data_IF_103788636251
#
_entry.id   IF_103788636251
#
_cell.length_a   1.000
_cell.length_b   1.000
_cell.length_c   1.000
_cell.angle_alpha   90.00
_cell.angle_beta   90.00
_cell.angle_gamma   90.00
#
_symmetry.space_group_name_H-M   'P 1'
#
loop_
_entity.id
_entity.type
_entity.pdbx_description
1 polymer ?
#
# COMPACT_ATOMS: atom_id res chain seq x y z
N UNK A 1 -25.67 -7.10 34.09
CA UNK A 1 -25.56 -6.57 33.24
C UNK A 1 -25.34 -7.02 31.48
N UNK A 2 -25.92 -7.79 31.07
CA UNK A 2 -25.12 -8.48 29.55
C UNK A 2 -24.79 -7.61 28.48
N UNK A 3 -23.48 -7.36 27.81
CA UNK A 3 -23.49 -6.14 26.94
C UNK A 3 -23.07 -7.62 25.96
N UNK A 4 -23.43 -7.63 24.46
CA UNK A 4 -23.24 -7.97 23.56
C UNK A 4 -22.48 -7.61 22.93
N UNK A 5 -20.99 -7.60 22.70
CA UNK A 5 -20.13 -7.00 21.80
C UNK A 5 -20.42 -7.89 20.84
N UNK A 6 -20.61 -7.05 18.95
CA UNK A 6 -20.33 -7.78 17.95
C UNK A 6 -19.42 -7.02 17.58
N UNK A 7 -18.03 -8.85 16.90
CA UNK A 7 -17.39 -8.74 17.05
C UNK A 7 -17.39 -9.08 15.15
N UNK A 8 -17.06 -8.12 14.22
CA UNK A 8 -17.84 -7.65 12.99
C UNK A 8 -16.59 -8.84 12.71
N UNK A 9 -16.63 -10.13 12.35
CA UNK A 9 -16.13 -10.91 11.49
C UNK A 9 -16.83 -11.31 10.35
N UNK A 10 -15.57 -10.49 8.78
CA UNK A 10 -16.01 -11.00 7.48
C UNK A 10 -15.43 -12.22 7.17
N UNK A 11 -15.28 -13.09 7.60
CA UNK A 11 -15.04 -14.85 7.07
C UNK A 11 -16.83 -16.01 7.21
N UNK A 12 -16.69 -16.69 6.12
CA UNK A 12 -18.29 -17.82 6.35
C UNK A 12 -18.17 -19.05 6.85
N UNK A 13 -17.58 -18.62 8.24
CA UNK A 13 -17.93 -19.36 9.12
C UNK A 13 -18.65 -18.33 10.25
N UNK A 14 -19.38 -17.99 10.98
CA UNK A 14 -19.88 -17.74 11.37
C UNK A 14 -19.90 -18.31 13.12
N UNK A 15 -18.94 -18.80 13.98
CA UNK A 15 -18.91 -19.12 15.17
C UNK A 15 -19.08 -17.82 16.11
N UNK A 16 -20.38 -17.70 16.70
CA UNK A 16 -20.55 -16.29 17.73
C UNK A 16 -19.98 -16.63 18.96
N UNK A 17 -18.66 -16.10 18.85
CA UNK A 17 -17.97 -15.96 20.11
C UNK A 17 -18.10 -14.80 20.32
N UNK A 18 -19.01 -15.19 21.75
CA UNK A 18 -19.51 -14.48 23.12
C UNK A 18 -18.42 -14.56 24.38
N UNK A 19 -18.08 -13.07 24.34
CA UNK A 19 -17.11 -13.13 25.64
C UNK A 19 -18.02 -12.27 26.48
N UNK A 20 -17.96 -13.25 27.85
CA UNK A 20 -18.80 -12.60 29.44
C UNK A 20 -17.33 -11.69 29.44
N UNK A 21 -17.47 -10.54 29.95
CA UNK A 21 -16.18 -9.83 30.59
C UNK A 21 -16.99 -9.02 31.91
N UNK A 22 -16.23 -8.98 32.64
CA UNK A 22 -16.63 -8.54 34.29
C UNK A 22 -16.67 -6.81 33.86
N UNK A 23 -17.53 -5.77 34.60
CA UNK A 23 -17.66 -4.28 34.37
C UNK A 23 -16.21 -3.84 34.94
N UNK A 24 -15.73 -4.14 35.90
CA UNK A 24 -14.67 -3.45 36.46
C UNK A 24 -13.09 -3.51 34.60
N UNK A 25 -13.44 -4.45 34.26
CA UNK A 25 -12.11 -5.01 33.17
C UNK A 25 -13.16 -4.92 31.50
N UNK A 26 -14.16 -4.07 31.25
CA UNK A 26 -14.29 -4.05 30.16
C UNK A 26 -14.03 -3.07 28.90
N UNK A 27 -13.20 -1.70 30.06
CA UNK A 27 -12.74 -0.61 29.04
C UNK A 27 -11.01 -0.86 28.89
N UNK A 28 -10.39 -2.12 29.72
CA UNK A 28 -9.72 -2.32 29.16
C UNK A 28 -9.42 -3.63 28.39
N UNK A 29 -10.28 -4.20 28.13
CA UNK A 29 -10.45 -5.38 27.03
C UNK A 29 -11.21 -4.16 26.10
N UNK A 30 -11.90 -3.46 25.96
CA UNK A 30 -11.94 -2.61 24.60
C UNK A 30 -11.09 -2.26 24.29
N UNK A 31 -10.55 -1.74 24.80
CA UNK A 31 -9.01 -0.59 24.43
C UNK A 31 -7.77 -1.95 24.09
N UNK A 32 -7.98 -3.26 24.61
CA UNK A 32 -7.40 -4.40 23.69
C UNK A 32 -7.77 -4.72 22.20
N UNK A 33 -9.43 -5.02 22.38
CA UNK A 33 -9.96 -5.24 21.09
C UNK A 33 -9.85 -4.56 20.04
N UNK A 34 -9.53 -2.87 20.06
CA UNK A 34 -9.11 -1.95 19.25
C UNK A 34 -7.89 -1.92 18.93
N UNK A 35 -6.64 -2.31 19.80
CA UNK A 35 -5.50 -2.51 19.53
C UNK A 35 -5.30 -3.39 18.58
N UNK A 36 -6.11 -5.02 18.68
CA UNK A 36 -6.06 -5.89 17.73
C UNK A 36 -6.30 -5.51 16.60
N UNK A 37 -7.98 -5.09 16.42
CA UNK A 37 -8.40 -4.53 15.53
C UNK A 37 -7.50 -3.64 14.76
N UNK A 38 -6.69 -2.99 14.78
CA UNK A 38 -6.15 -2.32 14.56
C UNK A 38 -4.18 -3.11 14.07
N UNK A 39 -3.94 -3.71 14.45
CA UNK A 39 -3.14 -4.74 14.24
C UNK A 39 -3.53 -5.70 13.08
N UNK A 40 -4.66 -5.81 12.94
CA UNK A 40 -4.98 -6.98 11.78
C UNK A 40 -5.69 -6.20 10.84
N UNK A 41 -5.82 -4.91 11.07
CA UNK A 41 -6.18 -4.27 9.84
C UNK A 41 -5.22 -3.86 9.40
N UNK A 42 -3.72 -3.93 10.05
CA UNK A 42 -2.42 -3.21 9.18
C UNK A 42 -2.03 -4.87 8.65
N UNK A 43 -1.85 -5.97 9.00
CA UNK A 43 -1.13 -7.03 8.95
C UNK A 43 -2.09 -7.72 7.71
N UNK A 44 -3.12 -7.65 7.10
CA UNK A 44 -4.32 -8.25 6.43
C UNK A 44 -3.93 -7.26 4.78
N UNK A 45 -3.38 -6.24 4.89
CA UNK A 45 -3.51 -4.68 4.17
C UNK A 45 -2.20 -4.92 3.18
N UNK A 46 -1.48 -5.19 3.77
CA UNK A 46 0.11 -4.87 2.95
C UNK A 46 0.83 -5.30 2.36
N UNK A 47 0.32 -7.15 2.13
CA UNK A 47 1.05 -7.16 0.99
C UNK A 47 0.23 -7.15 -0.26
N UNK A 48 -1.12 -6.80 -0.36
CA UNK A 48 -2.10 -6.29 -1.51
C UNK A 48 -1.78 -4.50 -1.73
N UNK A 49 -1.17 -4.06 -0.32
CA UNK A 49 -0.48 -2.29 -0.52
C UNK A 49 0.70 -2.58 -2.02
N UNK A 50 1.40 -3.72 -1.67
CA UNK A 50 2.78 -3.46 -2.25
C UNK A 50 2.30 -4.04 -3.98
N UNK A 51 1.03 -4.64 -4.37
CA UNK A 51 0.92 -4.74 -5.34
C UNK A 51 -0.28 -3.83 -6.20
N UNK A 52 -0.53 -2.81 -5.19
CA UNK A 52 -1.40 -1.59 -5.60
C UNK A 52 -0.36 -0.69 -5.44
N UNK A 53 0.73 -0.08 -5.13
CA UNK A 53 1.32 0.92 -5.57
C UNK A 53 1.75 1.31 -6.92
N UNK A 54 2.27 0.02 -7.59
CA UNK A 54 2.44 0.69 -9.31
C UNK A 54 1.24 0.85 -10.27
N UNK A 55 0.18 0.40 -9.88
CA UNK A 55 -1.29 0.51 -10.73
C UNK A 55 -1.55 2.00 -10.33
N UNK A 56 -1.62 2.10 -8.67
CA UNK A 56 -2.09 3.34 -8.15
C UNK A 56 -1.04 4.67 -9.14
N UNK A 57 -0.10 4.28 -8.98
CA UNK A 57 0.83 5.87 -9.29
C UNK A 57 0.98 5.53 -10.76
N UNK A 58 0.91 4.96 -11.08
CA UNK A 58 1.22 4.92 -13.10
C UNK A 58 -0.66 5.35 -13.52
N UNK A 59 -1.51 5.26 -12.99
CA UNK A 59 -2.79 5.71 -13.09
C UNK A 59 -2.47 7.57 -12.83
N UNK A 60 -2.26 8.05 -11.32
CA UNK A 60 -2.32 8.86 -11.38
C UNK A 60 -0.72 9.72 -11.93
N UNK A 61 0.03 9.37 -12.53
CA UNK A 61 0.79 9.84 -13.54
C UNK A 61 0.30 10.50 -15.11
N UNK A 62 -0.62 8.97 -15.46
CA UNK A 62 -1.66 9.25 -16.75
C UNK A 62 -2.40 10.29 -16.39
N UNK A 63 -3.23 10.59 -15.56
CA UNK A 63 -3.75 11.62 -15.19
C UNK A 63 -3.31 13.18 -14.73
N UNK A 64 -1.70 13.47 -14.40
CA UNK A 64 -1.10 14.12 -14.16
C UNK A 64 -0.73 14.99 -16.01
N UNK A 65 -0.08 13.53 -16.53
CA UNK A 65 0.03 13.94 -17.98
C UNK A 65 -0.55 14.67 -18.90
N UNK A 66 -2.10 13.99 -18.51
CA UNK A 66 -3.02 14.65 -19.39
C UNK A 66 -3.41 15.94 -19.19
N UNK A 67 -3.21 16.39 -17.48
CA UNK A 67 -3.89 17.87 -17.19
C UNK A 67 -2.73 18.77 -17.68
N UNK A 68 -1.41 18.25 -17.82
CA UNK A 68 -0.01 19.31 -18.13
C UNK A 68 0.12 19.17 -19.53
N UNK A 69 -1.21 18.18 -20.39
CA UNK A 69 -1.10 18.25 -21.97
C UNK A 69 0.52 17.64 -22.58
N UNK A 70 0.82 16.62 -21.66
CA UNK A 70 2.18 16.03 -22.17
C UNK A 70 1.76 14.65 -23.34
N UNK A 71 1.24 15.66 -24.47
CA UNK A 71 0.62 14.27 -25.41
C UNK A 71 1.78 13.52 -25.81
N UNK A 72 2.70 13.71 -25.74
CA UNK A 72 3.54 11.96 -25.87
C UNK A 72 3.77 11.11 -24.99
N UNK A 73 3.71 11.60 -23.75
CA UNK A 73 3.92 10.48 -22.52
C UNK A 73 2.11 10.05 -22.18
N UNK A 74 1.02 11.05 -22.68
CA UNK A 74 -0.23 10.32 -22.71
C UNK A 74 -0.24 9.09 -23.96
N UNK A 75 -0.11 9.71 -25.27
CA UNK A 75 -0.30 8.75 -26.00
C UNK A 75 0.26 7.19 -25.91
N UNK A 76 1.73 7.18 -25.09
CA UNK A 76 2.61 6.39 -24.80
C UNK A 76 2.11 5.49 -23.72
N UNK A 77 1.20 6.13 -22.86
CA UNK A 77 0.70 5.77 -21.92
C UNK A 77 -0.81 4.42 -22.21
N UNK A 78 -0.98 5.42 -23.51
CA UNK A 78 -2.32 4.62 -23.89
C UNK A 78 -1.75 3.51 -24.36
N UNK A 79 -1.14 3.55 -25.07
CA UNK A 79 -0.38 2.24 -26.15
C UNK A 79 0.10 1.07 -24.97
N UNK A 80 0.74 0.97 -23.72
CA UNK A 80 0.92 0.54 -22.88
C UNK A 80 -1.06 -0.34 -22.30
N UNK A 81 -1.98 0.44 -22.04
CA UNK A 81 -3.11 -0.30 -21.95
C UNK A 81 -4.11 -0.90 -23.31
N UNK A 82 -3.79 -0.55 -24.34
CA UNK A 82 -4.53 -0.67 -25.65
C UNK A 82 -3.87 -2.19 -26.16
N UNK A 83 -2.74 -2.73 -25.96
CA UNK A 83 -1.72 -3.75 -26.13
C UNK A 83 -2.24 -5.19 -25.15
N UNK A 84 -3.35 -4.74 -23.83
CA UNK A 84 -3.45 -5.62 -23.00
C UNK A 84 -4.43 -6.59 -23.17
N UNK A 85 -4.76 -7.59 -23.18
CA UNK A 85 -5.91 -8.60 -23.52
C UNK A 85 -6.85 -8.38 -22.30
N UNK A 86 -6.56 -8.36 -21.03
CA UNK A 86 -7.45 -8.06 -20.18
C UNK A 86 -8.41 -7.06 -20.01
N UNK A 87 -9.65 -7.02 -20.00
CA UNK A 87 -10.71 -6.26 -20.01
C UNK A 87 -10.75 -4.86 -19.07
N UNK A 88 -9.90 -5.24 -17.66
CA UNK A 88 -9.91 -4.14 -16.66
C UNK A 88 -8.96 -3.18 -17.69
N UNK A 89 -7.79 -3.59 -18.08
CA UNK A 89 -6.98 -2.72 -19.09
C UNK A 89 -5.97 -1.71 -17.54
N UNK A 90 -5.84 -2.25 -16.55
CA UNK A 90 -5.14 -1.43 -15.49
C UNK A 90 -3.68 -1.55 -15.59
N UNK A 91 -3.04 -1.16 -14.99
CA UNK A 91 -1.54 -0.63 -15.34
C UNK A 91 -0.83 -1.73 -13.91
N UNK A 92 0.16 -2.47 -14.43
CA UNK A 92 1.16 -2.86 -13.59
C UNK A 92 2.29 -3.06 -13.78
N UNK A 93 3.00 -3.77 -12.38
CA UNK A 93 4.68 -3.32 -12.31
C UNK A 93 5.37 -3.76 -14.05
N UNK A 94 4.87 -4.75 -14.76
CA UNK A 94 5.02 -5.13 -15.79
C UNK A 94 5.33 -4.20 -16.91
N UNK A 95 4.14 -3.56 -16.88
CA UNK A 95 4.22 -2.12 -17.74
C UNK A 95 5.13 -1.11 -17.19
N UNK A 96 5.58 -0.94 -15.83
CA UNK A 96 6.65 0.19 -15.43
C UNK A 96 7.68 -0.68 -15.82
N UNK A 97 7.83 -1.37 -15.77
CA UNK A 97 9.63 -2.25 -16.24
C UNK A 97 9.46 -1.67 -17.10
N UNK A 98 8.25 -1.98 -18.28
CA UNK A 98 8.82 -2.07 -19.94
C UNK A 98 8.98 -0.43 -20.37
N UNK A 99 8.22 0.54 -19.46
CA UNK A 99 8.67 2.11 -19.37
C UNK A 99 10.00 1.85 -19.71
N UNK A 100 10.68 1.54 -18.95
CA UNK A 100 12.17 1.62 -18.41
C UNK A 100 13.27 0.74 -18.50
N UNK A 101 12.61 -0.50 -19.25
CA UNK A 101 13.70 -1.16 -19.73
C UNK A 101 14.37 -1.29 -21.12
N UNK A 102 15.54 -1.41 -20.46
CA UNK A 102 16.51 -0.60 -21.69
C UNK A 102 17.07 -1.51 -22.70
N UNK A 103 16.40 -2.64 -22.61
CA UNK A 103 16.97 -4.26 -23.33
C UNK A 103 16.69 -4.58 -24.56
N UNK A 104 15.59 -4.01 -25.69
CA UNK A 104 14.97 -4.55 -26.96
C UNK A 104 14.57 -3.90 -27.94
N UNK A 105 14.25 -2.71 -27.84
CA UNK A 105 13.74 -1.94 -29.30
C UNK A 105 14.29 -0.23 -29.17
N UNK A 106 15.52 -0.25 -29.26
CA UNK A 106 16.24 1.15 -29.53
C UNK A 106 15.98 1.50 -31.21
N UNK A 107 14.56 1.48 -31.59
CA UNK A 107 14.14 1.95 -33.08
C UNK A 107 14.64 3.50 -32.78
N UNK A 108 15.42 4.08 -33.68
CA UNK A 108 15.97 5.20 -33.56
C UNK A 108 14.89 6.28 -33.57
N UNK A 109 14.66 6.77 -32.92
CA UNK A 109 13.58 8.15 -32.30
C UNK A 109 12.52 7.93 -30.77
N UNK A 110 12.36 6.85 -30.91
CA UNK A 110 12.09 6.20 -29.54
C UNK A 110 12.74 6.31 -27.93
N UNK A 111 13.83 6.66 -28.29
CA UNK A 111 14.83 7.05 -26.89
C UNK A 111 14.41 8.54 -26.85
N UNK A 112 14.26 9.75 -27.48
CA UNK A 112 13.67 10.48 -26.74
C UNK A 112 12.29 10.54 -26.24
N UNK A 113 11.57 9.78 -26.79
CA UNK A 113 9.86 9.98 -26.04
C UNK A 113 10.54 9.11 -24.60
N UNK A 114 11.63 7.91 -24.75
CA UNK A 114 11.58 7.37 -23.17
C UNK A 114 12.21 8.29 -22.62
N UNK A 115 13.02 8.85 -22.75
CA UNK A 115 13.84 10.26 -21.70
C UNK A 115 12.80 11.12 -21.28
N UNK A 116 11.78 11.57 -22.44
CA UNK A 116 10.85 12.48 -22.13
C UNK A 116 9.96 12.16 -20.98
N UNK A 117 9.58 10.59 -21.31
CA UNK A 117 8.88 9.84 -20.24
C UNK A 117 9.13 9.58 -19.03
N UNK A 118 11.09 9.10 -18.97
CA UNK A 118 11.41 9.38 -17.42
C UNK A 118 11.09 10.35 -16.75
N UNK A 119 11.55 11.57 -17.78
CA UNK A 119 11.81 13.18 -16.91
C UNK A 119 10.33 13.09 -16.49
N UNK A 120 9.33 12.96 -16.97
CA UNK A 120 7.98 13.72 -16.46
C UNK A 120 7.71 11.77 -15.17
N UNK A 121 7.72 11.02 -15.03
CA UNK A 121 7.50 10.29 -14.40
C UNK A 121 8.56 10.77 -12.84
N UNK A 122 9.82 11.05 -13.62
CA UNK A 122 10.84 11.43 -11.92
C UNK A 122 10.34 12.91 -11.79
N UNK A 123 9.52 14.03 -12.79
CA UNK A 123 9.10 15.19 -11.61
C UNK A 123 7.54 15.31 -11.35
N UNK A 124 6.68 13.82 -11.92
CA UNK A 124 5.68 13.70 -11.35
C UNK A 124 5.59 13.15 -10.04
N UNK A 125 7.05 12.09 -9.71
CA UNK A 125 7.46 11.21 -8.22
C UNK A 125 7.60 12.48 -7.05
N UNK A 126 8.63 13.23 -7.92
CA UNK A 126 9.19 14.68 -6.73
C UNK A 126 8.11 15.26 -6.20
N UNK A 127 7.00 15.80 -7.25
CA UNK A 127 6.47 17.09 -6.66
C UNK A 127 5.37 16.84 -6.60
N UNK A 128 4.55 15.63 -7.26
CA UNK A 128 3.03 15.83 -7.14
C UNK A 128 2.21 14.32 -6.63
N UNK A 129 3.21 13.33 -6.79
CA UNK A 129 2.49 11.91 -6.08
C UNK A 129 1.90 11.99 -4.50
N UNK A 130 3.07 12.61 -3.73
CA UNK A 130 2.20 12.86 -2.77
C UNK A 130 0.95 13.42 -2.33
N UNK A 131 0.63 14.76 -3.13
CA UNK A 131 -0.40 15.16 -3.28
C UNK A 131 -1.63 14.36 -4.06
N UNK A 132 -1.15 13.52 -4.75
CA UNK A 132 -1.84 13.18 -5.55
C UNK A 132 -2.49 11.65 -4.45
N UNK A 133 -1.70 10.89 -3.71
CA UNK A 133 -2.04 9.98 -2.35
C UNK A 133 -2.94 11.49 -1.25
N UNK A 134 -2.63 12.15 -1.37
CA UNK A 134 -3.22 12.63 0.08
C UNK A 134 -4.69 13.43 -0.46
N UNK A 135 -4.98 13.44 -1.91
CA UNK A 135 -5.72 14.23 -2.16
C UNK A 135 -6.78 13.01 -2.78
N UNK A 136 -6.61 11.62 -2.51
CA UNK A 136 -7.24 10.63 -2.81
C UNK A 136 -8.52 10.31 -1.99
N UNK A 137 -9.68 10.69 -2.29
CA UNK A 137 -10.76 10.28 -1.20
C UNK A 137 -10.80 8.82 -1.05
N UNK A 138 -10.55 7.81 -2.23
CA UNK A 138 -10.77 6.16 -1.99
C UNK A 138 -10.07 5.35 -0.64
N UNK A 139 -8.52 6.62 -0.21
CA UNK A 139 -7.75 6.19 0.34
C UNK A 139 -8.17 6.84 2.32
N UNK A 140 -9.20 6.21 2.79
CA UNK A 140 -9.70 6.77 3.75
C UNK A 140 -8.17 7.37 5.02
N UNK A 141 -7.68 5.46 5.32
CA UNK A 141 -7.18 5.97 6.66
C UNK A 141 -5.82 6.46 6.24
N UNK A 142 -5.09 7.22 7.41
CA UNK A 142 -3.90 8.31 7.09
C UNK A 142 -2.84 7.46 7.06
N UNK A 143 -2.91 6.14 7.78
CA UNK A 143 -1.62 5.27 7.81
C UNK A 143 -1.78 4.61 6.34
N UNK A 144 -2.55 3.86 5.66
CA UNK A 144 -2.43 3.30 4.62
C UNK A 144 -1.65 4.73 3.25
N UNK A 145 -2.38 6.13 3.83
CA UNK A 145 -1.79 7.20 2.49
C UNK A 145 -0.34 7.36 3.22
N UNK A 146 0.23 7.68 4.37
CA UNK A 146 1.55 7.32 4.68
C UNK A 146 2.01 6.38 3.61
N UNK A 147 2.09 5.00 3.89
CA UNK A 147 2.55 3.83 3.26
C UNK A 147 2.75 4.13 2.11
N UNK A 148 1.64 4.50 0.89
CA UNK A 148 1.59 4.87 -0.18
C UNK A 148 3.29 6.05 -0.31
N UNK A 149 3.18 7.06 0.14
CA UNK A 149 4.15 8.45 0.57
C UNK A 149 5.71 7.57 0.76
N UNK A 150 6.01 6.80 1.38
CA UNK A 150 6.84 5.75 1.88
C UNK A 150 7.40 5.25 0.66
N UNK A 151 6.89 4.50 -0.51
CA UNK A 151 6.40 4.04 -1.95
C UNK A 151 7.67 5.17 -2.95
N UNK A 152 7.55 6.97 -2.85
CA UNK A 152 7.47 7.54 -3.73
C UNK A 152 9.71 7.71 -3.53
N UNK A 153 9.69 7.41 -3.00
CA UNK A 153 11.59 7.82 -2.84
C UNK A 153 12.12 6.42 -3.29
N UNK A 154 11.78 4.85 -3.05
CA UNK A 154 12.12 3.91 -3.84
C UNK A 154 11.72 3.77 -5.36
N UNK A 155 10.68 4.53 -5.67
CA UNK A 155 10.35 4.75 -7.10
C UNK A 155 10.93 5.80 -7.75
N UNK A 156 11.51 6.53 -7.16
CA UNK A 156 12.74 7.35 -7.82
C UNK A 156 14.12 6.50 -7.62
N UNK A 157 14.81 5.77 -6.41
CA UNK A 157 15.97 5.17 -6.54
C UNK A 157 16.06 3.84 -7.80
N UNK A 158 14.71 3.78 -8.27
CA UNK A 158 14.62 2.52 -9.08
C UNK A 158 14.78 2.70 -10.20
N UNK A 159 14.88 4.28 -10.89
CA UNK A 159 15.23 4.68 -11.73
C UNK A 159 16.65 4.62 -12.23
N UNK A 160 17.70 4.93 -11.22
CA UNK A 160 19.24 4.99 -11.97
C UNK A 160 19.33 3.41 -11.67
N UNK A 161 18.98 2.55 -11.44
CA UNK A 161 19.24 1.06 -11.87
C UNK A 161 19.47 0.72 -13.15
N UNK A 162 20.54 -0.17 -13.41
CA UNK A 162 20.80 -1.06 -14.94
C UNK A 162 19.23 -1.39 -15.23
N UNK A 163 18.55 -1.65 -13.99
CA UNK A 163 17.42 -2.66 -14.60
C UNK A 163 16.20 -1.80 -13.64
N UNK A 164 15.68 -0.82 -14.15
CA UNK A 164 14.32 -0.10 -13.20
C UNK A 164 13.65 -0.90 -12.64
N UNK A 165 12.88 -1.16 -11.91
CA UNK A 165 11.91 -2.14 -10.90
C UNK A 165 11.99 -3.23 -11.12
N UNK A 166 13.02 -4.12 -11.79
CA UNK A 166 13.04 -5.30 -11.95
C UNK A 166 12.76 -6.08 -10.57
N UNK A 167 12.93 -5.53 -9.01
CA UNK A 167 13.08 -6.27 -7.84
C UNK A 167 12.44 -5.25 -7.00
N UNK A 168 11.62 -4.11 -7.40
CA UNK A 168 10.55 -2.80 -6.44
C UNK A 168 9.75 -4.49 -5.44
N UNK A 169 9.43 -5.23 -5.68
CA UNK A 169 9.06 -6.14 -5.04
C UNK A 169 9.61 -6.44 -4.11
N UNK A 170 10.69 -6.95 -4.31
CA UNK A 170 11.29 -7.88 -3.70
C UNK A 170 12.87 -7.27 -2.53
N UNK A 171 12.73 -5.81 -2.79
CA UNK A 171 13.62 -4.63 -1.87
C UNK A 171 13.00 -4.02 -0.65
N UNK A 172 11.44 -3.94 -1.06
CA UNK A 172 10.82 -3.50 0.23
C UNK A 172 11.20 -5.02 1.13
N UNK A 173 11.50 -5.14 1.74
CA UNK A 173 11.25 -5.41 3.37
C UNK A 173 10.43 -4.64 4.55
N UNK A 174 9.59 -4.95 4.47
CA UNK A 174 8.08 -4.51 5.67
C UNK A 174 8.60 -3.83 7.03
N UNK A 175 8.67 -2.54 7.56
CA UNK A 175 9.61 -2.03 8.55
C UNK A 175 8.77 -3.21 9.72
N UNK A 176 8.28 -4.34 9.47
CA UNK A 176 7.55 -5.60 10.31
C UNK A 176 8.29 -6.37 10.43
N UNK A 177 9.60 -6.55 9.49
CA UNK A 177 10.89 -7.95 9.46
C UNK A 177 11.30 -7.89 11.32
N UNK A 178 11.46 -6.17 11.38
CA UNK A 178 11.96 -6.20 12.60
C UNK A 178 11.14 -5.79 13.99
N UNK A 179 9.65 -6.21 14.05
CA UNK A 179 9.10 -6.37 15.13
C UNK A 179 8.84 -8.09 15.44
N UNK A 180 9.92 -7.51 16.63
CA UNK A 180 9.22 -9.33 17.64
C UNK A 180 8.16 -8.84 17.63
N UNK A 181 7.46 -10.33 17.28
CA UNK A 181 5.83 -10.37 17.86
C UNK A 181 6.75 -10.67 18.98
N UNK A 182 6.25 -9.93 19.97
CA UNK A 182 6.76 -9.71 21.52
C UNK A 182 5.23 -10.36 21.56
N UNK A 183 4.85 -11.83 21.85
CA UNK A 183 4.64 -12.57 21.74
C UNK A 183 3.41 -12.24 23.15
N UNK A 184 2.02 -11.53 22.87
CA UNK A 184 1.42 -10.53 23.84
C UNK A 184 1.39 -11.82 24.68
N UNK A 185 1.96 -11.10 25.88
CA UNK A 185 2.10 -12.44 27.22
C UNK A 185 1.02 -12.47 28.07
N UNK A 186 0.25 -13.43 27.98
CA UNK A 186 -1.44 -13.64 28.32
C UNK A 186 -0.87 -13.50 30.13
N UNK A 187 0.40 -13.44 30.51
CA UNK A 187 0.21 -13.14 31.91
C UNK A 187 0.11 -12.02 32.09
N UNK A 188 0.19 -10.84 31.64
CA UNK A 188 0.03 -9.51 31.62
C UNK A 188 -1.42 -8.80 31.67
N UNK A 189 -2.56 -9.71 31.62
CA UNK A 189 -4.10 -9.79 32.59
C UNK A 189 -3.86 -10.41 33.56
N UNK A 190 -3.13 -11.18 34.30
CA UNK A 190 -3.36 -11.60 35.66
C UNK A 190 -2.79 -11.08 36.83
N UNK A 191 -1.89 -10.33 36.54
CA UNK A 191 -1.12 -9.51 37.97
C UNK A 191 -1.79 -8.45 37.98
N UNK A 192 -3.04 -8.07 38.26
CA UNK A 192 -3.54 -7.34 39.11
C UNK A 192 -5.08 -7.62 39.88
N UNK A 193 -4.87 -9.06 40.71
CA UNK A 193 -5.49 -8.96 41.88
C UNK A 193 -4.94 -9.96 42.93
N UNK A 194 -3.75 -9.78 43.15
CA UNK A 194 -3.37 -9.68 44.43
C UNK A 194 -2.39 -8.67 45.04
N UNK A 195 -3.06 -7.96 45.69
CA UNK A 195 -2.92 -7.44 46.50
C UNK A 195 -4.22 -6.61 47.73
N UNK A 196 -4.23 -6.79 49.04
CA UNK A 196 -5.29 -6.54 49.74
C UNK A 196 -6.42 -7.58 50.59
N UNK A 197 -5.95 -8.27 51.26
CA UNK A 197 -6.66 -8.47 52.18
C UNK A 197 -5.76 -9.31 53.29
N UNK A 198 -4.65 -8.82 54.02
CA UNK A 198 -4.74 -9.55 55.36
C UNK A 198 -5.46 -8.51 56.34
#
# INVERSE_FOLDING_TARGET
MIQEINLCQELKNDQKVSIIIDKKDLDLTLKFIEKLNQIRAQSSNLGDLKRRIVPFFMNQFYHWAVERKLQQVVNYMKHLKTSKESQQKKFELGDLKKLFTNQQLVIPGQQLIRNQVRQAWQEFLEDYAALSVMKNQKIKCPQIKQNYINYIPLLIEELDQIYPYNKLLSKYKLPSDHHHISVINPYEMIQCSTDENQ
#
